data_IF_662477432989
#
_entry.id   IF_662477432989
#
_cell.length_a   1.000
_cell.length_b   1.000
_cell.length_c   1.000
_cell.angle_alpha   90.00
_cell.angle_beta   90.00
_cell.angle_gamma   90.00
#
_symmetry.space_group_name_H-M   'P 1'
#
loop_
_entity.id
_entity.type
_entity.pdbx_description
1 polymer ?
#
# COMPACT_ATOMS: atom_id res chain seq x y z
N UNK A 1 28.17 3.92 -14.65
CA UNK A 1 26.67 5.00 -14.83
C UNK A 1 26.03 4.58 -15.89
N UNK A 2 25.02 3.67 -15.88
CA UNK A 2 24.26 3.46 -17.32
C UNK A 2 23.61 5.11 -17.85
N UNK A 3 24.18 5.74 -18.94
CA UNK A 3 23.91 7.40 -19.00
C UNK A 3 22.76 6.83 -20.19
N UNK A 4 21.97 6.32 -20.45
CA UNK A 4 20.91 6.26 -21.14
C UNK A 4 20.02 7.18 -21.52
N UNK A 5 20.31 7.85 -22.39
CA UNK A 5 19.24 9.30 -23.19
C UNK A 5 17.89 8.24 -23.06
N UNK A 6 16.97 10.15 -23.72
CA UNK A 6 15.99 9.51 -24.24
C UNK A 6 16.23 8.55 -25.57
N UNK A 7 16.93 8.87 -26.91
CA UNK A 7 16.81 8.08 -27.58
C UNK A 7 17.66 6.45 -27.67
N UNK A 8 18.15 6.04 -26.49
CA UNK A 8 18.86 4.92 -26.21
C UNK A 8 17.03 4.47 -25.64
N UNK A 9 16.42 5.23 -25.11
CA UNK A 9 15.30 4.44 -24.41
C UNK A 9 14.51 3.98 -25.42
N UNK A 10 14.31 4.67 -26.42
CA UNK A 10 13.36 4.69 -27.39
C UNK A 10 13.72 3.54 -28.45
N UNK A 11 14.99 3.51 -28.94
CA UNK A 11 15.53 2.06 -29.18
C UNK A 11 14.96 0.78 -28.58
N UNK A 12 15.37 0.88 -26.76
CA UNK A 12 15.12 -0.02 -25.75
C UNK A 12 13.57 -0.33 -26.53
N UNK A 13 12.84 0.33 -26.23
CA UNK A 13 11.27 0.19 -26.15
C UNK A 13 10.92 -0.62 -27.64
N UNK A 14 11.36 0.21 -28.69
CA UNK A 14 11.14 -0.93 -29.64
C UNK A 14 11.60 -1.92 -29.84
N UNK A 15 12.76 -2.37 -29.41
CA UNK A 15 13.18 -3.59 -29.25
C UNK A 15 12.23 -4.38 -28.44
N UNK A 16 11.83 -4.10 -27.71
CA UNK A 16 10.78 -5.06 -26.58
C UNK A 16 9.97 -4.86 -27.39
N UNK A 17 8.91 -3.39 -28.07
CA UNK A 17 7.56 -3.80 -28.64
C UNK A 17 7.77 -5.05 -30.00
N UNK A 18 8.96 -4.86 -30.39
CA UNK A 18 9.31 -6.11 -31.85
C UNK A 18 9.53 -7.39 -30.88
N UNK A 19 10.14 -7.42 -30.02
CA UNK A 19 10.42 -8.83 -29.83
C UNK A 19 9.03 -9.40 -28.93
N UNK A 20 7.91 -8.15 -28.52
CA UNK A 20 6.53 -9.05 -28.20
C UNK A 20 5.80 -9.37 -28.97
N UNK A 21 5.50 -10.07 -29.17
CA UNK A 21 4.42 -10.92 -30.48
C UNK A 21 3.25 -9.72 -30.22
N UNK A 22 2.37 -8.63 -31.14
CA UNK A 22 1.55 -7.52 -30.93
C UNK A 22 -0.01 -8.23 -30.48
N UNK A 23 0.03 -9.86 -31.21
CA UNK A 23 -1.28 -10.82 -30.73
C UNK A 23 -1.78 -11.20 -29.33
N UNK A 24 -0.28 -10.64 -28.67
CA UNK A 24 -0.55 -11.58 -27.39
C UNK A 24 -0.55 -10.34 -26.55
N UNK A 25 -0.29 -9.28 -26.73
CA UNK A 25 -0.41 -7.71 -25.96
C UNK A 25 -1.71 -7.67 -25.05
N UNK A 26 -2.57 -8.00 -25.95
CA UNK A 26 -4.08 -7.81 -25.03
C UNK A 26 -4.38 -8.70 -24.05
N UNK A 27 -3.86 -10.04 -24.16
CA UNK A 27 -3.67 -11.15 -23.12
C UNK A 27 -2.56 -10.32 -22.18
N UNK A 28 -1.41 -10.47 -22.41
CA UNK A 28 -0.44 -9.52 -21.39
C UNK A 28 -1.21 -8.93 -20.55
N UNK A 29 -1.73 -7.51 -21.19
CA UNK A 29 -2.23 -6.96 -20.56
C UNK A 29 -3.23 -6.99 -19.46
N UNK A 30 -4.25 -7.90 -20.05
CA UNK A 30 -5.38 -8.31 -18.88
C UNK A 30 -4.56 -9.56 -17.99
N UNK A 31 -3.75 -9.77 -18.09
CA UNK A 31 -3.00 -10.65 -17.38
C UNK A 31 -2.52 -9.80 -16.32
N UNK A 32 -1.90 -8.64 -16.36
CA UNK A 32 -1.20 -7.66 -15.56
C UNK A 32 -2.25 -6.82 -15.10
N UNK A 33 -3.77 -6.66 -15.43
CA UNK A 33 -4.86 -5.58 -15.11
C UNK A 33 -5.03 -6.66 -13.58
N UNK A 34 -5.46 -8.23 -14.20
CA UNK A 34 -6.14 -9.30 -13.03
C UNK A 34 -4.56 -9.30 -12.14
N UNK A 35 -3.68 -9.38 -12.39
CA UNK A 35 -2.63 -9.31 -11.02
C UNK A 35 -2.26 -7.94 -10.22
N UNK A 36 -2.16 -6.53 -10.87
CA UNK A 36 -2.74 -6.12 -10.21
C UNK A 36 -3.75 -5.36 -9.44
N UNK A 37 -5.20 -5.73 -9.63
CA UNK A 37 -6.46 -6.32 -9.32
C UNK A 37 -6.14 -7.05 -7.51
N UNK A 38 -5.71 -7.81 -8.25
CA UNK A 38 -5.98 -9.46 -7.01
C UNK A 38 -4.75 -8.92 -6.16
N UNK A 39 -3.53 -7.64 -6.57
CA UNK A 39 -2.83 -7.92 -5.40
C UNK A 39 -3.51 -6.66 -5.18
N UNK A 40 -3.87 -5.95 -5.61
CA UNK A 40 -4.80 -4.56 -4.65
C UNK A 40 -5.81 -5.19 -3.59
N UNK A 41 -6.62 -6.12 -3.95
CA UNK A 41 -7.98 -7.06 -3.29
C UNK A 41 -6.72 -7.86 -2.51
N UNK A 42 -5.76 -8.53 -2.47
CA UNK A 42 -5.40 -8.78 -1.47
C UNK A 42 -4.57 -8.17 -0.12
N UNK A 43 -4.44 -6.79 -0.35
CA UNK A 43 -3.79 -5.77 0.20
C UNK A 43 -5.30 -5.16 0.69
N UNK A 44 -6.05 -5.15 0.33
CA UNK A 44 -7.08 -4.36 0.88
C UNK A 44 -7.92 -5.46 2.01
N UNK A 45 -7.80 -7.00 1.51
CA UNK A 45 -8.51 -7.81 2.39
C UNK A 45 -7.57 -7.69 3.86
N UNK A 46 -6.15 -8.08 3.46
CA UNK A 46 -5.31 -8.07 4.57
C UNK A 46 -5.36 -6.76 5.10
N UNK A 47 -5.41 -5.21 5.20
CA UNK A 47 -5.89 -4.28 5.45
C UNK A 47 -6.98 -4.66 6.76
N UNK A 48 -8.22 -5.08 6.02
CA UNK A 48 -9.53 -4.56 6.72
C UNK A 48 -9.07 -5.89 7.58
N UNK A 49 -8.56 -7.11 7.42
CA UNK A 49 -8.03 -8.55 8.13
C UNK A 49 -7.82 -7.89 8.62
N UNK A 50 -6.49 -7.31 8.72
CA UNK A 50 -5.64 -6.72 10.03
C UNK A 50 -6.01 -5.28 10.95
N UNK A 51 -6.69 -4.59 10.41
CA UNK A 51 -7.59 -3.59 11.40
C UNK A 51 -8.99 -4.20 12.23
N UNK A 52 -9.34 -5.43 11.90
CA UNK A 52 -10.40 -6.46 12.23
C UNK A 52 -9.94 -7.54 13.55
N UNK A 53 -8.60 -7.63 13.59
CA UNK A 53 -7.56 -8.64 13.44
C UNK A 53 -6.73 -7.94 14.56
N UNK A 54 -6.07 -7.09 14.38
CA UNK A 54 -5.63 -6.20 15.28
C UNK A 54 -5.89 -5.29 16.10
N UNK A 55 -7.49 -5.05 16.21
CA UNK A 55 -8.37 -4.18 16.82
C UNK A 55 -7.88 -2.56 16.46
N UNK A 56 -7.42 -2.14 15.97
CA UNK A 56 -6.73 -0.64 16.39
C UNK A 56 -7.20 0.17 16.69
N UNK A 57 -8.70 0.06 16.65
CA UNK A 57 -9.71 1.05 17.35
C UNK A 57 -9.64 0.60 19.06
N UNK A 58 -9.81 -0.47 19.57
CA UNK A 58 -9.43 -0.88 20.49
C UNK A 58 -8.25 0.16 21.42
N UNK A 59 -6.73 -0.66 20.54
CA UNK A 59 -5.38 -0.34 21.17
C UNK A 59 -5.70 1.48 21.14
N UNK A 60 -5.59 2.18 20.13
CA UNK A 60 -6.22 3.64 20.33
C UNK A 60 -7.09 3.81 21.10
N UNK A 61 -8.23 3.62 21.66
CA UNK A 61 -9.29 3.42 22.78
C UNK A 61 -7.96 3.75 24.11
N UNK A 62 -7.20 2.06 24.04
CA UNK A 62 -6.94 1.87 25.24
C UNK A 62 -5.72 3.22 25.75
N UNK A 63 -4.70 3.57 24.51
CA UNK A 63 -3.96 4.73 24.49
C UNK A 63 -4.96 5.44 25.03
N UNK A 64 -5.55 6.04 24.32
CA UNK A 64 -6.67 7.02 24.86
C UNK A 64 -6.95 7.26 26.36
N UNK A 65 -7.58 6.06 26.40
CA UNK A 65 -8.10 6.05 27.84
C UNK A 65 -7.18 6.36 29.15
N UNK A 66 -6.15 5.62 28.70
CA UNK A 66 -4.46 5.52 29.53
C UNK A 66 -4.41 6.98 29.88
N UNK A 67 -4.24 7.67 28.80
CA UNK A 67 -3.56 9.00 28.74
C UNK A 67 -4.56 10.09 29.25
N UNK A 68 -6.07 9.79 29.25
CA UNK A 68 -7.03 10.69 30.18
C UNK A 68 -6.85 10.25 31.81
N UNK A 69 -6.53 9.22 31.90
CA UNK A 69 -6.86 9.10 33.16
C UNK A 69 -5.55 9.40 33.87
N UNK A 70 -4.20 9.65 33.04
CA UNK A 70 -2.87 10.18 33.91
C UNK A 70 -3.00 11.75 33.87
N UNK A 71 -4.17 12.27 32.71
CA UNK A 71 -4.48 13.87 32.86
C UNK A 71 -5.54 13.91 33.92
N UNK A 72 -6.15 13.35 34.14
CA UNK A 72 -7.64 13.77 35.52
C UNK A 72 -6.88 13.52 36.37
N UNK A 73 -6.01 12.02 37.05
CA UNK A 73 -5.53 12.15 38.02
C UNK A 73 -4.34 13.38 38.45
N UNK A 74 -3.75 14.00 37.40
CA UNK A 74 -2.66 14.74 37.66
C UNK A 74 -3.17 16.81 37.82
N UNK A 75 -4.71 16.34 37.44
CA UNK A 75 -5.52 17.46 37.76
C UNK A 75 -6.18 17.28 39.13
N UNK A 76 -6.58 16.36 39.45
CA UNK A 76 -7.22 15.84 40.97
C UNK A 76 -6.08 15.95 42.25
N UNK A 77 -4.53 15.84 41.74
CA UNK A 77 -3.53 16.25 42.45
C UNK A 77 -3.20 17.61 42.68
N UNK A 78 -3.45 18.35 41.74
CA UNK A 78 -3.04 19.90 41.43
C UNK A 78 -4.25 20.82 41.84
N UNK A 79 -5.28 19.84 42.61
CA UNK A 79 -6.31 20.96 43.13
C UNK A 79 -6.73 20.36 44.55
N UNK A 80 -5.74 19.50 45.22
CA UNK A 80 -5.58 19.35 46.70
C UNK A 80 -4.62 19.96 47.25
#
# INVERSE_FOLDING_TARGET
>A
MIQIGIPELLVLTLVILFSVKPENIQHYLKNFLKFFVKTQDTLSTTKEELKKELKIEELKQDIFNEEKLKEFARNEDEQR
#
